data_IF_299722774315
#
_entry.id   IF_299722774315
#
_cell.length_a   1.000
_cell.length_b   1.000
_cell.length_c   1.000
_cell.angle_alpha   90.00
_cell.angle_beta   90.00
_cell.angle_gamma   90.00
#
_symmetry.space_group_name_H-M   'P 1'
#
loop_
_entity.id
_entity.type
_entity.pdbx_description
1 polymer ?
2 non-polymer ?
3 non-polymer ?
4 water ?
#
# COMPACT_ATOMS: atom_id res chain seq x y z
N UNK A 1 4.32 -18.81 1.70
CA UNK A 1 4.37 -17.80 2.79
C UNK A 1 3.53 -16.57 2.42
N UNK A 2 3.77 -16.02 1.22
CA UNK A 2 3.13 -14.76 0.71
C UNK A 2 1.90 -15.08 -0.13
N UNK A 3 1.64 -16.35 -0.43
CA UNK A 3 0.72 -16.69 -1.55
C UNK A 3 -0.72 -16.25 -1.29
N UNK A 4 -1.21 -16.15 -0.06
CA UNK A 4 -2.61 -15.72 0.13
C UNK A 4 -2.77 -14.23 -0.20
N UNK A 5 -1.69 -13.46 -0.29
CA UNK A 5 -1.73 -12.04 -0.70
C UNK A 5 -1.86 -11.89 -2.21
N UNK A 6 -1.58 -12.94 -2.98
CA UNK A 6 -1.46 -12.76 -4.44
C UNK A 6 -2.84 -12.59 -5.05
N UNK A 7 -2.91 -11.78 -6.09
CA UNK A 7 -4.12 -11.59 -6.86
C UNK A 7 -4.45 -10.13 -7.01
N UNK A 8 -5.68 -9.91 -7.43
CA UNK A 8 -6.21 -8.57 -7.74
C UNK A 8 -7.19 -8.18 -6.64
N UNK A 9 -7.01 -6.98 -6.11
CA UNK A 9 -7.70 -6.49 -4.92
C UNK A 9 -8.29 -5.13 -5.25
N UNK A 10 -9.52 -4.91 -4.80
CA UNK A 10 -10.26 -3.66 -5.07
C UNK A 10 -10.52 -2.92 -3.75
N UNK A 11 -10.28 -1.62 -3.70
CA UNK A 11 -10.55 -0.85 -2.47
C UNK A 11 -12.04 -0.81 -2.21
N UNK A 12 -12.44 -1.24 -0.98
CA UNK A 12 -13.86 -1.28 -0.49
C UNK A 12 -14.10 -0.46 0.80
N UNK A 13 -13.06 0.02 1.48
CA UNK A 13 -13.22 0.87 2.70
C UNK A 13 -11.93 1.66 2.89
N UNK A 14 -12.01 2.93 3.31
CA UNK A 14 -10.84 3.82 3.57
C UNK A 14 -11.08 4.73 4.79
N UNK A 15 -10.19 4.66 5.79
CA UNK A 15 -10.28 5.48 7.00
C UNK A 15 -8.97 6.25 7.14
N UNK A 16 -9.09 7.56 7.26
CA UNK A 16 -7.97 8.46 7.60
C UNK A 16 -6.91 8.57 6.51
N UNK A 17 -7.24 8.29 5.26
CA UNK A 17 -6.24 8.45 4.19
C UNK A 17 -5.87 9.93 4.03
N UNK A 18 -6.82 10.84 4.17
CA UNK A 18 -6.45 12.26 4.09
C UNK A 18 -5.42 12.61 5.16
N UNK A 19 -5.62 12.15 6.40
CA UNK A 19 -4.64 12.41 7.47
C UNK A 19 -3.26 11.92 7.03
N UNK A 20 -3.20 10.70 6.52
CA UNK A 20 -1.92 10.09 6.12
C UNK A 20 -1.26 10.93 5.01
N UNK A 21 -2.03 11.25 3.98
CA UNK A 21 -1.49 12.06 2.87
C UNK A 21 -1.03 13.43 3.37
N UNK A 22 -1.81 14.04 4.24
CA UNK A 22 -1.46 15.38 4.71
C UNK A 22 -0.16 15.30 5.51
N UNK A 23 0.03 14.25 6.32
CA UNK A 23 1.25 14.05 7.11
C UNK A 23 2.47 13.97 6.18
N UNK A 24 2.31 13.36 5.01
CA UNK A 24 3.38 13.24 4.01
C UNK A 24 3.56 14.55 3.21
N UNK A 25 2.73 15.57 3.41
CA UNK A 25 2.88 16.84 2.68
C UNK A 25 2.20 16.84 1.32
N UNK A 26 1.29 15.91 1.07
CA UNK A 26 0.55 15.91 -0.21
C UNK A 26 -0.38 17.13 -0.24
N UNK A 27 -0.41 17.84 -1.36
CA UNK A 27 -1.22 19.04 -1.52
C UNK A 27 -2.70 18.77 -1.53
N UNK A 28 -3.49 19.81 -1.22
CA UNK A 28 -4.93 19.65 -1.01
C UNK A 28 -5.61 19.09 -2.26
N UNK A 29 -5.22 19.53 -3.46
CA UNK A 29 -5.94 19.13 -4.69
C UNK A 29 -5.71 17.64 -4.93
N UNK A 30 -4.48 17.19 -4.71
CA UNK A 30 -4.16 15.75 -4.86
C UNK A 30 -4.94 14.95 -3.82
N UNK A 31 -4.92 15.39 -2.56
CA UNK A 31 -5.65 14.66 -1.50
C UNK A 31 -7.12 14.56 -1.90
N UNK A 32 -7.64 15.63 -2.46
CA UNK A 32 -9.06 15.70 -2.85
C UNK A 32 -9.38 14.59 -3.87
N UNK A 33 -8.62 14.48 -4.97
CA UNK A 33 -8.82 13.44 -5.99
C UNK A 33 -8.61 12.06 -5.36
N UNK A 34 -7.56 11.89 -4.59
CA UNK A 34 -7.23 10.57 -3.99
C UNK A 34 -8.31 10.12 -3.01
N UNK A 35 -9.04 11.03 -2.37
CA UNK A 35 -10.10 10.66 -1.41
C UNK A 35 -11.29 10.03 -2.12
N UNK A 36 -11.40 10.19 -3.43
CA UNK A 36 -12.55 9.62 -4.18
C UNK A 36 -12.13 8.45 -5.06
N UNK A 37 -10.85 8.16 -5.08
CA UNK A 37 -10.29 7.14 -5.98
C UNK A 37 -10.44 5.77 -5.30
N UNK A 38 -10.64 4.70 -6.07
CA UNK A 38 -10.68 3.34 -5.52
C UNK A 38 -9.72 2.50 -6.33
N UNK A 39 -8.46 2.47 -5.91
CA UNK A 39 -7.48 1.75 -6.67
C UNK A 39 -7.72 0.23 -6.67
N UNK A 40 -7.08 -0.34 -7.66
CA UNK A 40 -6.91 -1.79 -7.78
C UNK A 40 -5.44 -2.10 -7.48
N UNK A 41 -5.19 -3.02 -6.57
CA UNK A 41 -3.82 -3.48 -6.28
C UNK A 41 -3.68 -4.90 -6.79
N UNK A 42 -2.63 -5.13 -7.54
CA UNK A 42 -2.35 -6.47 -8.12
C UNK A 42 -1.01 -6.92 -7.55
N UNK A 43 -0.99 -8.08 -6.93
CA UNK A 43 0.24 -8.63 -6.34
C UNK A 43 0.49 -9.97 -7.03
N UNK A 44 1.64 -10.08 -7.68
CA UNK A 44 2.01 -11.30 -8.42
C UNK A 44 3.41 -11.70 -8.02
N UNK A 45 3.70 -13.00 -8.08
CA UNK A 45 5.07 -13.46 -7.86
C UNK A 45 5.55 -14.28 -9.04
N UNK A 46 6.86 -14.24 -9.17
CA UNK A 46 7.62 -15.07 -10.13
C UNK A 46 8.88 -15.48 -9.41
N UNK A 47 8.89 -16.71 -8.90
CA UNK A 47 9.98 -17.11 -8.02
C UNK A 47 10.04 -16.18 -6.83
N UNK A 48 11.22 -15.68 -6.49
CA UNK A 48 11.36 -14.82 -5.29
C UNK A 48 10.98 -13.37 -5.61
N UNK A 49 10.62 -13.04 -6.85
CA UNK A 49 10.33 -11.63 -7.18
C UNK A 49 8.83 -11.39 -7.08
N UNK A 50 8.46 -10.43 -6.25
CA UNK A 50 7.07 -9.94 -6.16
C UNK A 50 6.95 -8.67 -6.98
N UNK A 51 5.81 -8.51 -7.63
CA UNK A 51 5.47 -7.27 -8.32
C UNK A 51 4.14 -6.79 -7.78
N UNK A 52 4.10 -5.55 -7.33
CA UNK A 52 2.91 -4.94 -6.74
C UNK A 52 2.56 -3.74 -7.59
N UNK A 53 1.41 -3.83 -8.26
CA UNK A 53 0.88 -2.76 -9.11
C UNK A 53 -0.26 -2.08 -8.36
N UNK A 54 -0.35 -0.76 -8.47
CA UNK A 54 -1.51 -0.03 -7.95
C UNK A 54 -2.03 0.82 -9.09
N UNK A 55 -3.28 0.59 -9.46
CA UNK A 55 -3.88 1.23 -10.64
C UNK A 55 -5.08 2.07 -10.24
N UNK A 56 -5.20 3.23 -10.83
CA UNK A 56 -6.41 4.04 -10.60
C UNK A 56 -6.62 4.97 -11.77
N UNK A 57 -7.70 5.71 -11.71
CA UNK A 57 -7.97 6.79 -12.67
C UNK A 57 -7.05 7.99 -12.48
N UNK A 58 -6.32 8.07 -11.39
CA UNK A 58 -5.48 9.25 -11.07
C UNK A 58 -3.98 8.98 -11.21
N UNK A 59 -3.56 7.76 -11.02
CA UNK A 59 -2.11 7.53 -10.92
C UNK A 59 -1.92 6.04 -10.88
N UNK A 60 -0.88 5.59 -11.55
CA UNK A 60 -0.46 4.19 -11.45
C UNK A 60 0.90 4.14 -10.78
N UNK A 61 1.17 3.05 -10.06
CA UNK A 61 2.53 2.71 -9.65
C UNK A 61 2.78 1.22 -9.88
N UNK A 62 4.06 0.88 -9.92
CA UNK A 62 4.47 -0.53 -9.96
C UNK A 62 5.84 -0.63 -9.29
N UNK A 63 5.99 -1.61 -8.43
CA UNK A 63 7.29 -1.95 -7.82
C UNK A 63 7.50 -3.45 -7.97
N UNK A 64 8.77 -3.82 -8.11
CA UNK A 64 9.20 -5.23 -8.02
C UNK A 64 10.29 -5.34 -6.97
N UNK A 65 10.26 -6.42 -6.21
CA UNK A 65 11.21 -6.57 -5.10
C UNK A 65 11.30 -8.03 -4.72
N UNK A 66 12.39 -8.32 -4.04
CA UNK A 66 12.59 -9.60 -3.33
C UNK A 66 12.33 -9.36 -1.85
N UNK A 67 11.59 -10.24 -1.16
CA UNK A 67 11.40 -10.06 0.28
C UNK A 67 12.77 -9.98 0.95
N UNK A 68 12.88 -9.02 1.85
CA UNK A 68 14.09 -8.91 2.67
C UNK A 68 15.28 -8.27 1.98
N UNK A 69 15.10 -7.69 0.80
CA UNK A 69 16.18 -7.05 0.05
C UNK A 69 15.78 -5.61 -0.26
N UNK A 70 16.58 -4.66 0.16
CA UNK A 70 16.26 -3.25 -0.04
C UNK A 70 16.17 -2.93 -1.54
N UNK A 71 15.27 -2.00 -1.88
CA UNK A 71 15.12 -1.51 -3.26
C UNK A 71 14.83 -0.02 -3.22
N UNK A 72 15.20 0.64 -4.29
CA UNK A 72 14.82 2.04 -4.48
C UNK A 72 13.37 2.08 -4.96
N UNK A 73 12.64 3.10 -4.51
CA UNK A 73 11.24 3.29 -4.90
C UNK A 73 10.99 4.78 -5.05
N UNK A 74 10.17 5.12 -6.04
CA UNK A 74 9.63 6.47 -6.19
C UNK A 74 8.12 6.38 -6.01
N UNK A 75 7.62 6.95 -4.92
CA UNK A 75 6.24 6.72 -4.52
C UNK A 75 5.28 7.53 -5.39
N UNK A 76 3.98 7.27 -5.19
CA UNK A 76 2.92 7.95 -5.97
C UNK A 76 3.01 9.46 -5.82
N UNK A 77 3.43 9.91 -4.63
CA UNK A 77 3.59 11.34 -4.29
C UNK A 77 5.04 11.81 -4.51
N UNK A 78 5.82 11.05 -5.26
CA UNK A 78 7.15 11.46 -5.78
C UNK A 78 8.21 11.55 -4.68
N UNK A 79 8.07 10.81 -3.60
CA UNK A 79 9.20 10.63 -2.66
C UNK A 79 10.15 9.56 -3.20
N UNK A 80 11.43 9.85 -3.12
CA UNK A 80 12.48 8.87 -3.50
C UNK A 80 12.94 8.23 -2.19
N UNK A 81 12.58 6.97 -2.04
CA UNK A 81 12.74 6.28 -0.74
C UNK A 81 13.57 5.01 -0.90
N UNK A 82 14.09 4.55 0.22
CA UNK A 82 14.72 3.24 0.36
C UNK A 82 13.69 2.31 0.99
N UNK A 83 13.36 1.23 0.33
CA UNK A 83 12.25 0.36 0.73
C UNK A 83 12.74 -1.05 1.03
N UNK A 84 12.01 -1.70 1.92
CA UNK A 84 12.18 -3.15 2.14
C UNK A 84 10.83 -3.71 2.52
N UNK A 85 10.54 -4.90 2.01
CA UNK A 85 9.27 -5.60 2.30
C UNK A 85 9.64 -6.95 2.90
N UNK A 86 9.00 -7.32 3.99
CA UNK A 86 9.26 -8.61 4.64
C UNK A 86 7.96 -9.17 5.18
N UNK A 87 7.91 -10.46 5.39
CA UNK A 87 6.81 -11.06 6.15
C UNK A 87 7.15 -11.04 7.62
N UNK A 88 6.17 -10.66 8.41
CA UNK A 88 6.37 -10.50 9.86
C UNK A 88 5.04 -10.87 10.51
N UNK A 89 4.98 -11.97 11.23
CA UNK A 89 3.71 -12.37 11.83
C UNK A 89 2.64 -12.65 10.80
N UNK A 90 3.06 -13.08 9.60
CA UNK A 90 2.11 -13.35 8.51
C UNK A 90 1.64 -12.09 7.79
N UNK A 91 2.13 -10.93 8.19
CA UNK A 91 1.78 -9.66 7.54
C UNK A 91 2.89 -9.28 6.57
N UNK A 92 2.51 -8.62 5.51
CA UNK A 92 3.47 -8.13 4.54
C UNK A 92 3.82 -6.70 4.96
N UNK A 93 5.04 -6.45 5.48
CA UNK A 93 5.43 -5.16 6.08
C UNK A 93 6.38 -4.46 5.11
N UNK A 94 5.94 -3.31 4.61
CA UNK A 94 6.72 -2.48 3.66
C UNK A 94 7.17 -1.23 4.44
N UNK A 95 8.46 -1.07 4.61
CA UNK A 95 9.07 0.09 5.30
C UNK A 95 9.74 0.96 4.25
N UNK A 96 9.40 2.25 4.25
CA UNK A 96 10.05 3.26 3.38
C UNK A 96 10.82 4.24 4.27
N UNK A 97 12.02 4.57 3.84
CA UNK A 97 12.91 5.50 4.57
C UNK A 97 13.39 6.59 3.61
N UNK A 98 13.34 7.84 4.05
CA UNK A 98 13.87 8.95 3.23
C UNK A 98 14.06 10.14 4.16
N UNK A 99 15.15 10.87 4.01
CA UNK A 99 15.37 12.11 4.79
C UNK A 99 15.26 11.86 6.30
N UNK A 100 15.61 10.67 6.76
CA UNK A 100 15.47 10.30 8.18
C UNK A 100 14.05 10.00 8.63
N UNK A 101 13.07 10.17 7.74
CA UNK A 101 11.66 9.85 7.96
C UNK A 101 11.43 8.38 7.64
N UNK A 102 10.32 7.88 8.14
CA UNK A 102 9.87 6.51 7.87
C UNK A 102 8.36 6.50 7.70
N UNK A 103 7.90 5.57 6.88
CA UNK A 103 6.48 5.21 6.88
C UNK A 103 6.39 3.71 6.67
N UNK A 104 5.36 3.12 7.27
CA UNK A 104 5.10 1.69 7.10
C UNK A 104 3.76 1.50 6.40
N UNK A 105 3.74 0.48 5.57
CA UNK A 105 2.56 0.03 4.81
C UNK A 105 2.44 -1.46 5.13
N UNK A 106 1.50 -1.79 6.01
CA UNK A 106 1.39 -3.16 6.54
C UNK A 106 0.13 -3.79 5.98
N UNK A 107 0.27 -4.95 5.36
CA UNK A 107 -0.89 -5.67 4.79
C UNK A 107 -1.10 -6.96 5.56
N UNK A 108 -2.35 -7.23 5.87
CA UNK A 108 -2.69 -8.44 6.61
C UNK A 108 -4.05 -8.92 6.12
N UNK A 109 -4.21 -10.23 6.10
CA UNK A 109 -5.46 -10.85 5.65
C UNK A 109 -6.32 -11.14 6.88
N UNK A 110 -7.55 -10.65 6.84
CA UNK A 110 -8.55 -10.89 7.91
C UNK A 110 -9.83 -11.31 7.21
N UNK A 111 -10.26 -12.53 7.47
CA UNK A 111 -11.51 -13.08 6.90
C UNK A 111 -11.52 -12.88 5.38
N UNK A 112 -10.37 -13.12 4.74
CA UNK A 112 -10.23 -13.10 3.28
C UNK A 112 -10.15 -11.70 2.70
N UNK A 113 -10.21 -10.65 3.51
CA UNK A 113 -10.02 -9.26 3.05
C UNK A 113 -8.58 -8.86 3.33
N UNK A 114 -8.06 -7.98 2.49
CA UNK A 114 -6.71 -7.45 2.71
C UNK A 114 -6.87 -6.09 3.39
N UNK A 115 -6.25 -5.97 4.55
CA UNK A 115 -6.27 -4.72 5.34
C UNK A 115 -4.87 -4.12 5.25
N UNK A 116 -4.83 -2.90 4.72
CA UNK A 116 -3.59 -2.11 4.57
C UNK A 116 -3.61 -1.01 5.63
N UNK A 117 -2.61 -1.02 6.50
CA UNK A 117 -2.46 0.02 7.53
C UNK A 117 -1.25 0.85 7.16
N UNK A 118 -1.47 2.16 7.03
CA UNK A 118 -0.47 3.15 6.58
C UNK A 118 -0.16 4.09 7.75
N UNK A 119 1.09 4.11 8.23
CA UNK A 119 1.45 4.93 9.39
C UNK A 119 2.56 5.89 8.99
N UNK A 120 2.38 7.17 9.25
CA UNK A 120 3.45 8.18 9.11
C UNK A 120 3.22 9.22 10.19
N UNK A 121 4.27 9.58 10.90
CA UNK A 121 4.07 10.49 12.04
C UNK A 121 3.11 9.86 13.02
N UNK A 122 2.07 10.57 13.38
CA UNK A 122 1.02 10.01 14.24
C UNK A 122 -0.16 9.50 13.43
N UNK A 123 -0.21 9.75 12.13
CA UNK A 123 -1.36 9.41 11.29
C UNK A 123 -1.38 7.90 11.01
N UNK A 124 -2.55 7.32 11.19
CA UNK A 124 -2.77 5.88 10.95
C UNK A 124 -4.03 5.75 10.08
N UNK A 125 -3.84 5.11 8.94
CA UNK A 125 -4.89 4.92 7.96
C UNK A 125 -5.12 3.44 7.78
N UNK A 126 -6.38 3.08 7.66
CA UNK A 126 -6.72 1.69 7.41
C UNK A 126 -7.57 1.62 6.15
N UNK A 127 -7.11 0.85 5.18
CA UNK A 127 -7.79 0.64 3.90
C UNK A 127 -8.08 -0.86 3.76
N UNK A 128 -9.30 -1.17 3.37
CA UNK A 128 -9.72 -2.58 3.20
C UNK A 128 -9.94 -2.88 1.73
N UNK A 129 -9.33 -3.97 1.28
CA UNK A 129 -9.35 -4.39 -0.14
C UNK A 129 -10.10 -5.71 -0.24
N UNK A 130 -10.91 -5.85 -1.28
CA UNK A 130 -11.68 -7.10 -1.54
C UNK A 130 -11.17 -7.83 -2.79
N UNK A 131 -11.23 -9.16 -2.74
CA UNK A 131 -10.67 -9.98 -3.84
C UNK A 131 -11.47 -9.66 -5.07
N UNK A 132 -10.75 -9.64 -6.18
CA UNK A 132 -11.42 -9.82 -7.49
C UNK A 132 -11.15 -11.23 -8.03
N UNK A 133 -12.22 -11.85 -8.52
CA UNK A 133 -12.23 -13.21 -9.07
C UNK A 133 -11.39 -13.24 -10.35
X LIG B 1 -1.25 7.70 -4.36
X LIG B 1 -0.06 9.74 -3.21
X LIG B 1 0.56 8.91 -0.91
X LIG B 1 -0.01 6.43 -0.68
X LIG B 1 -1.61 4.23 -1.84
X LIG B 1 -3.04 3.77 -1.60
X LIG B 1 -3.37 2.43 -2.21
X LIG B 1 -1.68 4.57 -4.70
X LIG B 1 -0.96 5.07 -5.94
X LIG B 1 -1.70 4.64 -7.19
X LIG B 1 -3.16 4.96 -6.91
X LIG B 1 -3.06 6.04 -5.84
X LIG B 1 -4.29 6.21 -4.93
X LIG B 1 -4.09 7.36 -3.95
X LIG B 1 -3.07 7.02 -2.87
X LIG B 1 -1.64 6.72 -3.28
X LIG B 1 -2.13 8.94 -4.41
X LIG B 1 -1.19 10.10 -4.20
X LIG B 1 -0.55 9.46 -1.79
X LIG B 1 0.98 7.48 -1.17
X LIG B 1 0.48 4.99 -0.64
X LIG B 1 -0.72 4.05 -0.61
X LIG B 1 -4.58 2.14 -2.49
X LIG B 1 -2.43 1.62 -2.40
X LIG C 1 -18.90 5.06 -5.26
X LIG C 1 -18.54 5.15 -6.66
X LIG C 1 -18.57 3.81 -7.37
X LIG C 1 -17.66 2.88 -6.81
X LIG C 1 -17.57 1.69 -7.57
X LIG C 1 -16.45 0.76 -7.13
X LIG C 1 -16.46 0.51 -5.72
X LIG C 1 -17.58 -0.26 -5.26
X LIG C 1 -17.33 -0.57 -3.80
X LIG C 1 -17.33 0.63 -3.04
X LIG C 1 -17.39 0.34 -1.64
X LIG C 1 -17.26 1.60 -0.83
X LIG C 1 -15.96 2.15 -1.03
X LIG C 1 -15.69 3.10 0.00
X LIG C 1 -14.32 3.68 -0.16
X LIG C 1 -14.35 4.76 -1.09
X LIG C 1 -13.08 5.39 -1.17
X LIG C 1 -13.19 6.51 -2.16
X LIG C 1 -14.08 7.51 -1.62
#
# INVERSE_FOLDING_TARGET
>A
MVDAFLGTWKLVDSKNFDDYMKSLGVGFATRQVASMTKPTTIIEKNGDILTLKTHSTFKNTEISFKLGVEFDETTADDRKVKSIVTLDGGKLVHLQKWDGQETTLVRELIDGKLILTLTHGTAVCTRTYEKEA
>B hetero
1 EO3 C10 C13 C15 C17 C20 C21 C22 C01 C02 C03 C04 C05 C06 C07 C08 C09 C11 C12 C14 C16 C18 C19 O23 O1
>C hetero
1 P6G O1 C2 C3 O4 C5 C6 O7 C8 C9 O10 C11 C12 O13 C14 C15 O16 C17 C18 O19
#
